data_IF_416373276639
#
_entry.id   IF_416373276639
#
_cell.length_a   1.000
_cell.length_b   1.000
_cell.length_c   1.000
_cell.angle_alpha   90.00
_cell.angle_beta   90.00
_cell.angle_gamma   90.00
#
_symmetry.space_group_name_H-M   'P 1'
#
loop_
_entity.id
_entity.type
_entity.pdbx_description
1 polymer ?
#
# COMPACT_ATOMS: atom_id res chain seq x y z
N UNK A 1 -28.54 -28.96 -5.15
CA UNK A 1 -27.23 -28.47 -6.44
C UNK A 1 -28.12 -27.57 -7.07
N UNK A 2 -27.62 -26.24 -6.99
CA UNK A 2 -28.60 -25.21 -7.97
C UNK A 2 -27.65 -24.67 -8.96
N UNK A 3 -28.49 -24.83 -9.52
CA UNK A 3 -28.57 -24.14 -11.37
C UNK A 3 -27.27 -22.86 -10.82
N UNK A 4 -25.80 -23.36 -11.23
CA UNK A 4 -24.88 -22.16 -10.80
C UNK A 4 -25.05 -21.27 -12.51
N UNK A 5 -25.14 -20.29 -12.58
CA UNK A 5 -25.47 -19.31 -13.54
C UNK A 5 -24.17 -18.77 -13.98
N UNK A 6 -23.44 -18.63 -14.97
CA UNK A 6 -22.03 -18.29 -15.34
C UNK A 6 -21.18 -18.89 -16.37
N UNK A 7 -20.55 -18.52 -17.51
CA UNK A 7 -19.90 -18.64 -18.43
C UNK A 7 -18.41 -18.58 -17.60
N UNK A 8 -17.61 -19.64 -17.63
CA UNK A 8 -15.96 -20.10 -16.86
C UNK A 8 -14.96 -19.26 -17.96
N UNK A 9 -15.48 -19.06 -19.53
CA UNK A 9 -14.92 -18.15 -20.28
C UNK A 9 -14.46 -17.50 -19.86
N UNK A 10 -14.53 -16.50 -18.85
CA UNK A 10 -14.14 -15.01 -18.65
C UNK A 10 -13.12 -15.18 -17.79
N UNK A 11 -13.21 -16.22 -16.48
CA UNK A 11 -12.48 -16.51 -15.50
C UNK A 11 -10.69 -16.06 -15.67
N UNK A 12 -9.95 -15.49 -14.71
CA UNK A 12 -8.51 -14.96 -14.77
C UNK A 12 -8.21 -13.66 -16.39
N UNK A 13 -9.50 -13.40 -17.12
CA UNK A 13 -9.15 -12.34 -17.82
C UNK A 13 -8.45 -11.02 -17.57
N UNK A 14 -9.35 -10.40 -16.50
CA UNK A 14 -8.23 -9.46 -15.77
C UNK A 14 -6.81 -9.42 -15.34
N UNK A 15 -6.71 -10.51 -14.62
CA UNK A 15 -5.06 -10.88 -14.11
C UNK A 15 -3.83 -11.24 -15.28
N UNK A 16 -4.42 -11.35 -16.48
CA UNK A 16 -3.99 -11.96 -17.83
C UNK A 16 -3.72 -10.78 -18.89
N UNK A 17 -4.54 -9.65 -18.73
CA UNK A 17 -4.36 -8.76 -19.60
C UNK A 17 -3.57 -7.39 -18.84
N UNK A 18 -3.66 -7.60 -17.29
CA UNK A 18 -2.73 -6.29 -16.43
C UNK A 18 -1.18 -6.63 -16.80
N UNK A 19 -0.17 -5.63 -17.00
CA UNK A 19 1.48 -5.71 -17.35
C UNK A 19 1.42 -6.63 -16.20
N UNK A 20 2.65 -7.28 -16.70
CA UNK A 20 3.31 -7.75 -15.41
C UNK A 20 4.25 -7.22 -14.88
N UNK A 21 4.32 -6.30 -13.30
CA UNK A 21 5.43 -5.99 -13.08
C UNK A 21 6.05 -6.86 -12.18
N UNK A 22 7.56 -7.16 -12.14
CA UNK A 22 8.56 -7.30 -11.70
C UNK A 22 8.05 -7.04 -9.92
N UNK A 23 8.71 -7.32 -8.88
CA UNK A 23 8.86 -6.79 -8.12
C UNK A 23 10.12 -6.07 -7.62
N UNK A 24 10.37 -4.44 -7.43
CA UNK A 24 11.44 -4.19 -7.26
C UNK A 24 12.10 -4.57 -5.71
N UNK A 25 13.77 -4.45 -5.93
CA UNK A 25 14.03 -4.80 -4.82
C UNK A 25 14.31 -3.58 -3.68
N UNK A 26 13.77 -4.05 -2.65
CA UNK A 26 13.77 -3.15 -1.22
C UNK A 26 14.51 -3.50 -0.25
N UNK A 27 15.06 -2.85 0.41
CA UNK A 27 15.96 -3.22 1.64
C UNK A 27 14.76 -3.75 3.07
N UNK A 28 15.19 -4.90 3.73
CA UNK A 28 14.75 -4.88 4.76
C UNK A 28 14.19 -4.46 5.62
N UNK A 29 12.72 -3.95 5.45
CA UNK A 29 12.26 -2.94 6.71
C UNK A 29 12.52 -3.69 7.85
N UNK A 30 13.00 -2.65 9.36
CA UNK A 30 13.18 -2.61 10.25
C UNK A 30 11.58 -3.65 11.05
N UNK A 31 11.95 -4.63 11.70
CA UNK A 31 10.56 -5.15 12.34
C UNK A 31 10.86 -4.90 14.53
N UNK A 32 9.55 -5.17 14.83
CA UNK A 32 9.32 -4.88 16.39
C UNK A 32 9.27 -3.76 16.33
N UNK A 33 10.17 -3.23 17.52
CA UNK A 33 10.33 -1.92 18.62
C UNK A 33 11.19 -1.01 17.45
N UNK A 34 11.78 -1.48 16.76
CA UNK A 34 12.63 -0.59 15.50
C UNK A 34 11.87 -0.28 14.87
N UNK A 35 10.80 -0.45 14.25
CA UNK A 35 9.34 -0.13 13.32
C UNK A 35 8.95 0.78 14.05
N UNK A 36 8.00 0.34 15.22
CA UNK A 36 7.41 0.95 16.34
C UNK A 36 8.36 2.58 16.35
N UNK A 37 9.46 2.47 17.33
CA UNK A 37 9.96 3.91 16.99
C UNK A 37 10.05 4.17 15.77
N UNK A 38 10.02 3.82 14.73
CA UNK A 38 10.53 4.57 13.29
C UNK A 38 8.93 5.11 12.84
N UNK A 39 8.06 4.31 13.45
CA UNK A 39 6.81 5.09 13.18
C UNK A 39 6.09 6.25 14.32
N UNK A 40 6.60 6.27 15.76
CA UNK A 40 5.94 7.33 16.07
C UNK A 40 7.06 8.50 15.75
N UNK A 41 8.10 8.04 15.38
CA UNK A 41 8.76 9.80 15.30
C UNK A 41 8.32 10.09 13.94
N UNK A 42 7.51 9.41 13.15
CA UNK A 42 7.76 10.11 11.68
C UNK A 42 6.04 10.34 12.16
N UNK A 43 4.73 10.14 12.56
CA UNK A 43 3.58 10.64 12.74
C UNK A 43 3.48 11.80 13.89
N UNK A 44 4.91 11.63 15.18
CA UNK A 44 4.25 12.72 16.37
C UNK A 44 5.54 13.53 16.59
N UNK A 45 6.66 13.00 16.49
CA UNK A 45 8.14 13.89 16.85
C UNK A 45 8.55 14.74 15.71
N UNK A 46 8.45 14.48 14.28
CA UNK A 46 8.51 15.12 12.99
C UNK A 46 7.56 16.50 12.61
N UNK A 47 6.00 15.74 13.13
CA UNK A 47 5.05 16.54 12.50
C UNK A 47 4.60 16.96 13.18
N UNK A 48 4.81 17.47 14.65
CA UNK A 48 4.49 18.21 15.36
C UNK A 48 5.11 20.21 15.28
N UNK A 49 6.36 19.50 14.56
CA UNK A 49 6.85 20.86 14.05
C UNK A 49 6.47 21.30 12.86
N UNK A 50 5.40 21.02 12.53
CA UNK A 50 4.93 21.83 11.06
C UNK A 50 3.58 22.52 11.47
N UNK A 51 3.64 23.92 10.75
CA UNK A 51 2.63 25.04 10.93
C UNK A 51 1.47 24.11 9.95
N UNK A 52 0.11 23.98 11.17
CA UNK A 52 -0.81 23.40 10.06
C UNK A 52 -1.33 21.74 10.54
N UNK A 53 -0.52 21.23 11.49
CA UNK A 53 -0.73 20.10 12.86
C UNK A 53 -2.07 18.73 11.98
N UNK A 54 -1.82 18.28 10.84
CA UNK A 54 -2.28 17.63 10.45
C UNK A 54 -1.95 16.84 9.24
N UNK A 55 -0.96 15.68 9.39
CA UNK A 55 -0.23 14.91 8.48
C UNK A 55 -1.38 13.80 7.57
N UNK A 56 -1.44 14.19 5.98
CA UNK A 56 -1.89 13.82 4.92
C UNK A 56 -0.83 12.09 5.17
N UNK A 57 -1.61 11.20 5.25
CA UNK A 57 -1.03 9.83 4.88
C UNK A 57 -1.19 9.27 3.37
N UNK A 58 0.21 9.16 2.68
CA UNK A 58 -0.45 9.00 1.40
C UNK A 58 -0.72 10.28 0.95
N UNK A 59 -0.08 11.42 0.80
CA UNK A 59 -0.34 12.47 -0.08
C UNK A 59 -0.46 12.25 -1.98
N UNK A 60 -1.24 12.06 -2.66
CA UNK A 60 -0.58 12.06 -4.14
C UNK A 60 0.12 13.66 -4.22
N UNK A 61 0.87 13.84 -4.81
CA UNK A 61 2.17 14.74 -5.89
C UNK A 61 0.65 15.12 -6.45
N UNK A 62 -0.17 15.54 -6.61
CA UNK A 62 -1.01 16.07 -7.89
C UNK A 62 0.28 16.37 -9.06
N UNK A 63 0.00 15.86 -10.14
CA UNK A 63 1.41 16.68 -11.35
C UNK A 63 0.23 17.40 -12.21
#
# INVERSE_FOLDING_TARGET
MGKVHGSLARAGKVKSQCPKVEKQEKPKPPTGRAKKRLLYNRRFVNVSNLVGGKRRMNPNTAA
#
